data_IF_444849449236
#
_entry.id   IF_444849449236
#
_cell.length_a   1.000
_cell.length_b   1.000
_cell.length_c   1.000
_cell.angle_alpha   90.00
_cell.angle_beta   90.00
_cell.angle_gamma   90.00
#
_symmetry.space_group_name_H-M   'P 1'
#
loop_
_entity.id
_entity.type
_entity.pdbx_description
1 polymer ?
#
# COMPACT_ATOMS: atom_id res chain seq x y z
N UNK A 1 -1.67 19.21 56.46
CA UNK A 1 -0.63 19.15 55.89
C UNK A 1 -0.43 18.19 54.68
N UNK A 2 -0.62 16.84 54.68
CA UNK A 2 -0.30 15.82 53.84
C UNK A 2 -1.22 16.06 52.29
N UNK A 3 -1.77 16.57 51.73
CA UNK A 3 -2.14 17.00 50.39
C UNK A 3 -1.29 17.63 49.57
N UNK A 4 -1.03 18.70 50.19
CA UNK A 4 0.13 19.79 49.56
C UNK A 4 1.31 18.78 49.20
N UNK A 5 1.92 18.14 49.80
CA UNK A 5 3.04 17.18 49.41
C UNK A 5 2.87 16.79 48.61
N UNK A 6 1.52 15.61 48.47
CA UNK A 6 1.36 14.78 47.20
C UNK A 6 0.77 15.52 45.96
N UNK A 7 0.66 16.55 45.80
CA UNK A 7 0.25 17.14 45.03
C UNK A 7 1.49 17.90 44.05
N UNK A 8 2.37 18.40 44.91
CA UNK A 8 3.87 19.19 44.94
C UNK A 8 4.94 17.84 44.02
N UNK A 9 4.86 16.81 44.67
CA UNK A 9 5.46 16.08 44.51
C UNK A 9 4.91 15.16 42.75
N UNK A 10 3.60 15.11 42.45
CA UNK A 10 3.05 14.74 41.38
C UNK A 10 2.84 15.37 40.53
N UNK A 11 3.37 16.72 40.61
CA UNK A 11 3.47 17.72 39.42
C UNK A 11 4.77 17.65 39.15
N UNK A 12 6.31 17.69 40.13
CA UNK A 12 7.39 17.43 39.70
C UNK A 12 8.00 16.40 38.85
N UNK A 13 7.03 15.45 39.45
CA UNK A 13 7.09 13.51 38.22
C UNK A 13 6.43 13.69 37.09
N UNK A 14 5.31 14.74 36.72
CA UNK A 14 4.49 14.97 35.43
C UNK A 14 5.67 16.10 34.54
N UNK A 15 5.80 16.98 35.62
CA UNK A 15 7.06 18.30 34.89
C UNK A 15 8.09 16.89 34.15
N UNK A 16 8.95 16.65 34.84
CA UNK A 16 10.01 15.29 34.25
C UNK A 16 9.75 14.44 33.40
N UNK A 17 8.00 13.76 33.36
CA UNK A 17 8.19 12.69 32.23
C UNK A 17 7.62 13.80 31.06
N UNK A 18 7.33 14.70 31.33
CA UNK A 18 6.81 15.67 30.17
C UNK A 18 8.44 16.56 29.11
N UNK A 19 9.29 16.91 30.04
CA UNK A 19 10.52 17.33 29.58
C UNK A 19 10.85 15.61 29.04
N UNK A 20 11.65 14.73 29.53
CA UNK A 20 11.91 13.19 28.85
C UNK A 20 11.43 13.08 27.42
N UNK A 21 9.65 13.10 27.65
CA UNK A 21 9.08 12.69 26.61
C UNK A 21 9.62 13.48 24.94
N UNK A 22 9.39 15.17 25.53
CA UNK A 22 9.26 16.07 24.67
C UNK A 22 11.16 16.17 23.57
N UNK A 23 12.62 15.55 24.72
CA UNK A 23 13.80 15.15 24.12
C UNK A 23 13.40 14.33 23.40
N UNK A 24 12.54 13.11 23.54
CA UNK A 24 12.60 11.90 22.65
C UNK A 24 11.97 12.09 21.35
N UNK A 25 10.88 12.82 21.28
CA UNK A 25 10.16 13.67 19.69
C UNK A 25 11.05 14.13 19.25
N UNK A 26 11.61 15.11 20.04
CA UNK A 26 12.79 16.08 19.37
C UNK A 26 13.81 15.60 18.55
N UNK A 27 14.44 14.67 19.67
CA UNK A 27 15.74 13.13 18.22
C UNK A 27 14.75 12.78 17.94
N UNK A 28 13.92 11.95 17.48
CA UNK A 28 13.09 10.87 16.71
C UNK A 28 12.74 11.70 15.85
N UNK A 29 12.36 13.77 15.88
CA UNK A 29 12.27 13.98 14.49
C UNK A 29 13.75 15.35 14.07
N UNK A 30 14.83 15.09 14.76
CA UNK A 30 16.19 15.51 14.59
C UNK A 30 16.23 13.96 13.23
N UNK A 31 16.43 13.22 14.34
CA UNK A 31 16.75 11.84 13.23
C UNK A 31 15.96 11.29 11.62
N UNK A 32 14.63 11.68 12.04
CA UNK A 32 14.02 11.39 11.11
C UNK A 32 14.45 13.08 9.57
N UNK A 33 14.54 14.46 10.20
CA UNK A 33 14.96 15.00 9.44
C UNK A 33 16.00 15.16 8.80
N UNK A 34 16.93 14.11 9.31
CA UNK A 34 18.29 13.96 8.85
C UNK A 34 17.90 13.04 7.51
N UNK A 35 17.24 11.86 8.19
CA UNK A 35 17.04 10.77 7.07
C UNK A 35 16.17 11.82 5.77
N UNK A 36 15.81 12.70 5.58
CA UNK A 36 15.09 13.27 4.51
C UNK A 36 16.38 14.27 3.86
N UNK A 37 16.84 15.06 4.39
CA UNK A 37 17.79 15.67 4.23
C UNK A 37 19.01 15.01 3.10
N UNK A 38 19.35 13.84 3.72
CA UNK A 38 20.13 12.69 2.63
C UNK A 38 19.28 11.78 1.34
N UNK A 39 18.24 11.82 1.54
CA UNK A 39 17.25 11.03 0.77
C UNK A 39 17.05 12.81 -0.44
N UNK A 40 17.25 13.66 -0.34
CA UNK A 40 16.85 14.75 -1.05
C UNK A 40 18.34 14.96 -1.88
N UNK A 41 19.49 14.88 -0.98
CA UNK A 41 20.75 14.68 -1.61
C UNK A 41 21.13 13.70 -2.77
N UNK A 42 20.71 12.63 -2.37
CA UNK A 42 20.66 11.00 -3.11
C UNK A 42 19.62 11.45 -4.57
N UNK A 43 18.46 12.64 -4.14
CA UNK A 43 18.12 12.90 -5.67
C UNK A 43 18.97 14.03 -6.80
N UNK A 44 19.35 14.67 -5.61
CA UNK A 44 20.49 15.67 -6.69
C UNK A 44 21.29 15.44 -7.43
N UNK A 45 22.11 14.11 -6.57
CA UNK A 45 23.26 13.59 -7.50
C UNK A 45 23.03 12.68 -8.23
N UNK A 46 21.64 12.35 -8.46
CA UNK A 46 21.28 11.13 -9.88
C UNK A 46 21.06 12.36 -10.71
N UNK A 47 19.94 13.42 -10.22
CA UNK A 47 19.81 14.69 -11.29
C UNK A 47 20.96 15.21 -12.12
N UNK A 48 21.87 15.54 -10.79
CA UNK A 48 23.40 16.22 -11.73
C UNK A 48 24.04 14.84 -12.81
N UNK A 49 23.69 13.82 -12.12
CA UNK A 49 24.30 12.64 -13.43
C UNK A 49 23.58 12.37 -14.26
N UNK A 50 22.51 12.64 -14.48
CA UNK A 50 21.40 12.74 -15.53
C UNK A 50 21.70 13.61 -16.67
N UNK A 51 22.58 15.12 -16.15
CA UNK A 51 21.74 16.03 -16.81
C UNK A 51 23.18 16.57 -17.81
N UNK A 52 24.52 15.21 -16.80
CA UNK A 52 25.72 15.59 -17.41
C UNK A 52 26.20 14.33 -18.59
N UNK A 53 25.38 14.61 -19.82
CA UNK A 53 25.44 13.99 -21.23
C UNK A 53 27.02 13.17 -21.46
N UNK A 54 27.99 13.61 -20.73
CA UNK A 54 29.35 12.95 -20.81
C UNK A 54 29.48 11.65 -19.39
N UNK A 55 28.39 11.71 -18.90
CA UNK A 55 28.97 10.55 -18.19
C UNK A 55 27.98 9.03 -18.19
N UNK A 56 28.77 8.24 -18.25
CA UNK A 56 28.28 6.82 -18.59
C UNK A 56 26.82 6.54 -17.34
N UNK A 57 25.73 6.55 -18.21
CA UNK A 57 24.51 6.34 -17.26
C UNK A 57 24.62 5.05 -16.26
N UNK A 58 25.01 4.72 -16.11
CA UNK A 58 25.52 3.52 -15.17
C UNK A 58 25.82 3.94 -13.92
N UNK A 59 24.99 4.12 -12.85
CA UNK A 59 25.02 4.53 -11.20
C UNK A 59 25.59 3.26 -10.72
N UNK A 60 26.61 3.14 -10.24
CA UNK A 60 27.58 2.62 -9.42
C UNK A 60 26.77 2.68 -7.70
N UNK A 61 26.59 1.85 -6.96
CA UNK A 61 26.06 1.78 -5.55
C UNK A 61 26.89 2.57 -4.75
N UNK A 62 28.58 1.67 -5.16
CA UNK A 62 29.41 2.02 -4.31
C UNK A 62 29.92 3.66 -4.14
N UNK A 63 29.75 3.99 -5.77
CA UNK A 63 29.75 5.19 -5.97
C UNK A 63 29.16 6.65 -5.63
N UNK A 64 27.66 6.35 -5.67
CA UNK A 64 27.00 6.79 -4.96
C UNK A 64 26.66 7.17 -3.45
N UNK A 65 27.05 6.05 -2.61
CA UNK A 65 27.81 6.04 -1.38
C UNK A 65 28.43 7.08 -1.37
N UNK A 66 29.94 6.71 -1.92
CA UNK A 66 30.86 7.84 -1.22
C UNK A 66 30.96 9.05 -2.03
N UNK A 67 30.22 9.47 -2.84
CA UNK A 67 29.85 10.82 -2.93
C UNK A 67 28.81 11.05 -2.35
N UNK A 68 27.94 10.72 -1.63
CA UNK A 68 26.66 10.91 -0.66
C UNK A 68 27.64 11.51 0.79
N UNK A 69 28.32 10.41 1.42
CA UNK A 69 29.37 10.52 2.27
C UNK A 69 29.67 11.64 2.11
N UNK A 70 31.13 11.98 1.32
CA UNK A 70 31.36 13.07 1.17
C UNK A 70 30.51 14.59 1.38
N UNK A 71 29.46 14.26 0.63
CA UNK A 71 28.70 15.79 0.93
C UNK A 71 28.36 15.78 1.79
N UNK A 72 27.39 14.90 2.74
CA UNK A 72 26.82 14.57 3.88
C UNK A 72 27.41 14.09 4.82
N UNK A 73 28.64 13.96 4.86
CA UNK A 73 29.60 13.28 6.12
C UNK A 73 28.57 11.95 7.00
N UNK A 74 27.19 11.35 6.18
CA UNK A 74 26.57 10.29 6.73
C UNK A 74 26.56 9.31 6.10
N UNK A 75 26.71 8.08 5.80
CA UNK A 75 27.19 7.08 5.01
C UNK A 75 25.56 6.01 5.28
N UNK A 76 24.96 6.38 4.10
CA UNK A 76 23.75 5.76 3.64
C UNK A 76 23.76 4.34 3.54
N UNK A 77 23.40 3.19 3.77
CA UNK A 77 24.00 1.92 4.06
C UNK A 77 23.05 1.59 2.86
N UNK A 78 23.87 0.62 1.56
CA UNK A 78 23.87 -0.09 0.55
C UNK A 78 22.30 -0.32 -0.11
N UNK A 79 21.85 -1.27 1.27
CA UNK A 79 20.84 -1.82 1.65
C UNK A 79 19.34 -0.28 0.86
N UNK A 80 19.81 1.05 1.48
CA UNK A 80 18.82 1.80 1.41
C UNK A 80 18.98 2.65 -0.04
N UNK A 81 20.26 2.69 -0.40
CA UNK A 81 20.28 3.16 -1.75
C UNK A 81 20.03 2.24 -2.97
N UNK A 82 19.68 1.14 -2.63
CA UNK A 82 19.31 0.02 -3.26
C UNK A 82 17.80 -0.20 -3.56
N UNK A 83 17.20 0.21 -2.23
CA UNK A 83 16.27 0.51 -1.81
C UNK A 83 15.35 1.56 -2.52
N UNK A 84 15.70 2.80 -2.84
CA UNK A 84 15.46 3.73 -3.15
C UNK A 84 15.61 3.99 -4.57
N UNK A 85 16.99 3.71 -5.22
CA UNK A 85 16.40 3.26 -6.86
C UNK A 85 15.67 2.38 -7.44
N UNK A 86 15.70 1.41 -6.82
CA UNK A 86 14.44 0.05 -6.82
C UNK A 86 13.15 0.56 -7.20
N UNK A 87 13.01 1.77 -6.15
CA UNK A 87 11.40 2.48 -5.86
C UNK A 87 10.99 3.17 -7.11
N UNK A 88 12.32 3.79 -7.09
CA UNK A 88 12.22 5.02 -8.67
C UNK A 88 12.30 4.09 -10.42
N UNK A 89 11.19 4.47 -10.66
CA UNK A 89 10.93 4.11 -11.92
C UNK A 89 11.63 3.95 -13.56
N UNK A 90 12.73 5.23 -12.92
CA UNK A 90 13.67 5.72 -13.94
C UNK A 90 14.68 4.62 -14.05
N UNK A 91 14.66 4.02 -13.22
CA UNK A 91 16.01 2.83 -12.96
C UNK A 91 15.52 1.33 -12.85
N UNK A 92 16.46 0.79 -13.82
CA UNK A 92 16.24 -0.45 -14.30
C UNK A 92 17.63 -1.42 -13.26
N UNK A 93 17.56 -2.13 -12.37
CA UNK A 93 19.13 -2.84 -11.12
C UNK A 93 19.06 -3.70 -12.26
N UNK A 94 20.41 -3.56 -12.71
CA UNK A 94 21.25 -4.66 -13.79
C UNK A 94 22.12 -5.64 -12.93
N UNK A 95 22.60 -4.96 -11.69
CA UNK A 95 22.91 -6.42 -10.36
C UNK A 95 22.69 -5.79 -9.37
N UNK A 96 23.35 -6.35 -7.96
CA UNK A 96 23.25 -6.06 -6.76
C UNK A 96 24.17 -4.46 -6.41
N UNK A 97 24.67 -4.06 -7.53
CA UNK A 97 25.42 -3.00 -7.06
C UNK A 97 25.60 -1.91 -8.06
N UNK A 98 24.85 -2.13 -9.13
CA UNK A 98 24.64 -0.74 -10.72
C UNK A 98 23.01 -1.41 -10.81
N UNK A 99 22.74 0.26 -11.21
CA UNK A 99 21.78 0.72 -11.91
C UNK A 99 21.74 1.25 -13.13
N UNK A 100 21.11 1.19 -14.19
CA UNK A 100 20.85 1.45 -15.37
C UNK A 100 19.85 2.78 -15.65
N UNK A 101 19.82 3.95 -16.39
CA UNK A 101 18.58 4.81 -16.53
C UNK A 101 17.98 3.78 -17.66
N UNK A 102 16.25 3.93 -17.17
CA UNK A 102 15.57 2.63 -18.45
C UNK A 102 15.59 3.58 -20.01
N UNK A 103 15.27 4.46 -19.67
CA UNK A 103 15.34 5.40 -20.95
C UNK A 103 16.00 4.66 -22.24
N UNK A 104 17.77 5.16 -21.31
CA UNK A 104 19.03 4.64 -22.12
C UNK A 104 18.90 3.21 -22.69
N UNK A 105 18.61 2.23 -21.67
CA UNK A 105 18.10 1.18 -22.29
C UNK A 105 17.23 1.02 -23.53
N UNK A 106 16.13 1.80 -22.81
CA UNK A 106 14.80 1.86 -23.89
C UNK A 106 15.55 2.85 -25.30
N UNK A 107 16.09 3.74 -25.41
CA UNK A 107 17.00 4.52 -26.70
C UNK A 107 18.07 3.38 -27.31
N UNK A 108 18.68 2.60 -26.67
CA UNK A 108 19.39 1.43 -27.47
C UNK A 108 18.46 0.55 -28.36
N UNK A 109 16.89 0.45 -28.05
CA UNK A 109 16.19 -0.29 -29.51
C UNK A 109 15.37 0.55 -30.11
N UNK A 110 15.82 0.34 -31.06
CA UNK A 110 15.05 0.93 -32.44
C UNK A 110 13.40 1.36 -32.11
N UNK A 111 12.63 2.46 -32.83
CA UNK A 111 11.29 2.03 -32.60
C UNK A 111 10.62 1.00 -33.69
N UNK A 112 11.29 0.59 -34.98
CA UNK A 112 11.16 -0.73 -35.35
C UNK A 112 10.91 -1.96 -34.56
N UNK A 113 12.13 -1.80 -33.56
CA UNK A 113 12.14 -3.02 -33.37
C UNK A 113 10.72 -3.41 -32.17
N UNK A 114 10.39 -1.99 -31.31
CA UNK A 114 9.19 -2.10 -30.49
C UNK A 114 7.74 -2.52 -31.53
N UNK A 115 7.75 -1.83 -31.96
CA UNK A 115 6.31 -2.31 -33.62
C UNK A 115 6.76 -3.58 -33.89
N UNK A 116 7.42 -4.48 -34.18
CA UNK A 116 8.06 -5.62 -34.67
C UNK A 116 7.28 -6.76 -33.27
N UNK A 117 7.78 -6.09 -32.16
CA UNK A 117 7.41 -7.32 -31.25
C UNK A 117 5.60 -7.03 -30.28
N UNK A 118 5.18 -5.85 -30.87
CA UNK A 118 4.00 -5.89 -30.57
C UNK A 118 2.87 -6.39 -32.14
N UNK A 119 3.10 -6.93 -33.34
CA UNK A 119 2.66 -7.46 -34.44
C UNK A 119 2.87 -8.59 -33.74
N UNK A 120 3.81 -9.33 -33.51
CA UNK A 120 4.52 -10.54 -33.22
C UNK A 120 4.14 -11.55 -32.10
N UNK A 121 3.47 -10.39 -30.86
CA UNK A 121 3.23 -11.48 -29.88
C UNK A 121 5.02 -11.97 -29.25
N UNK A 122 5.71 -11.90 -30.15
CA UNK A 122 6.86 -12.85 -29.25
C UNK A 122 8.05 -11.82 -28.59
N UNK A 123 7.23 -11.67 -27.13
CA UNK A 123 8.12 -11.08 -26.25
C UNK A 123 9.30 -11.70 -25.82
N UNK A 124 9.29 -13.06 -26.21
CA UNK A 124 10.64 -13.52 -25.82
C UNK A 124 11.47 -13.47 -26.36
N UNK A 125 11.39 -13.68 -28.04
CA UNK A 125 12.54 -13.58 -28.74
C UNK A 125 13.02 -11.69 -28.60
N UNK A 126 12.20 -11.27 -28.69
CA UNK A 126 12.50 -9.24 -28.35
C UNK A 126 13.59 -9.22 -27.14
N UNK A 127 12.77 -10.08 -25.82
CA UNK A 127 13.90 -10.11 -24.57
C UNK A 127 14.89 -10.29 -25.10
N UNK A 128 15.46 -11.74 -25.35
CA UNK A 128 16.39 -12.59 -25.56
C UNK A 128 17.13 -11.49 -26.59
N UNK A 129 16.77 -10.72 -27.37
CA UNK A 129 17.94 -10.29 -28.22
C UNK A 129 18.00 -8.44 -28.02
N UNK A 130 17.45 -7.95 -26.64
CA UNK A 130 17.52 -7.31 -25.83
C UNK A 130 18.95 -7.26 -24.82
N UNK A 131 18.25 -8.50 -24.30
CA UNK A 131 19.53 -9.64 -23.67
C UNK A 131 21.28 -9.04 -24.57
N UNK A 132 20.89 -9.28 -25.49
CA UNK A 132 21.96 -9.72 -26.23
C UNK A 132 22.42 -8.45 -26.73
N UNK A 133 21.82 -7.24 -26.97
CA UNK A 133 22.55 -6.06 -27.25
C UNK A 133 22.71 -5.14 -26.48
N UNK A 134 22.16 -5.09 -24.99
CA UNK A 134 22.78 -4.78 -23.39
C UNK A 134 24.29 -5.94 -23.41
N UNK A 135 24.05 -7.14 -23.41
CA UNK A 135 25.32 -7.95 -23.33
C UNK A 135 26.31 -7.22 -24.41
N UNK A 136 26.23 -6.90 -25.54
CA UNK A 136 27.03 -6.68 -26.27
C UNK A 136 28.07 -5.08 -26.15
N UNK A 137 26.99 -4.03 -25.55
CA UNK A 137 27.17 -3.03 -25.29
C UNK A 137 27.93 -2.80 -23.85
N UNK A 138 27.69 -3.90 -23.19
CA UNK A 138 28.22 -4.05 -21.50
C UNK A 138 27.86 -5.67 -21.22
N UNK A 139 29.07 -6.23 -21.48
CA UNK A 139 29.55 -7.73 -21.39
C UNK A 139 29.83 -8.17 -20.16
N UNK A 140 29.70 -7.42 -18.88
CA UNK A 140 30.19 -8.02 -17.53
C UNK A 140 28.64 -8.09 -17.00
N UNK A 141 27.36 -8.10 -18.07
CA UNK A 141 26.38 -7.90 -17.06
C UNK A 141 25.36 -9.49 -16.85
N UNK A 142 25.04 -9.53 -15.32
CA UNK A 142 23.99 -10.26 -15.81
C UNK A 142 22.62 -9.98 -15.91
N UNK A 143 21.56 -9.61 -17.01
CA UNK A 143 20.12 -9.18 -16.61
C UNK A 143 19.76 -10.19 -16.42
N UNK A 144 18.22 -9.66 -14.97
CA UNK A 144 17.45 -10.86 -15.09
C UNK A 144 16.27 -10.47 -16.31
N UNK A 145 16.21 -12.12 -17.35
CA UNK A 145 15.08 -11.72 -18.39
C UNK A 145 13.60 -11.17 -17.67
N UNK A 146 13.38 -11.70 -16.86
CA UNK A 146 12.18 -11.54 -16.50
C UNK A 146 11.55 -10.17 -15.73
N UNK A 147 13.31 -9.20 -15.55
CA UNK A 147 13.00 -7.68 -15.03
C UNK A 147 12.71 -7.09 -16.47
N UNK A 148 13.54 -7.71 -17.29
CA UNK A 148 13.07 -6.45 -18.91
C UNK A 148 12.10 -6.96 -19.29
N UNK A 149 11.26 -8.12 -19.87
CA UNK A 149 9.93 -8.45 -20.00
C UNK A 149 8.91 -7.97 -19.40
N UNK A 150 9.16 -7.62 -17.96
CA UNK A 150 8.19 -7.08 -16.89
C UNK A 150 8.06 -5.58 -17.47
N UNK A 151 8.78 -4.88 -17.60
CA UNK A 151 9.25 -3.24 -18.01
C UNK A 151 8.79 -3.15 -19.96
N UNK A 152 9.11 -3.98 -20.82
CA UNK A 152 8.81 -3.96 -22.18
C UNK A 152 6.90 -4.18 -22.00
N UNK A 153 7.13 -5.52 -21.20
CA UNK A 153 5.23 -5.57 -21.49
C UNK A 153 4.61 -4.31 -20.67
N UNK A 154 4.85 -3.65 -19.77
CA UNK A 154 4.46 -2.16 -19.76
C UNK A 154 4.66 -1.12 -20.49
N UNK A 155 5.63 -1.09 -20.95
CA UNK A 155 5.45 0.17 -21.75
C UNK A 155 4.78 -0.30 -22.82
N UNK A 156 4.36 -1.18 -23.38
CA UNK A 156 3.41 -1.55 -24.85
C UNK A 156 2.01 -1.48 -24.14
N UNK A 157 1.86 -1.70 -23.19
CA UNK A 157 0.23 -1.39 -22.35
C UNK A 157 0.21 0.01 -22.44
N UNK A 158 0.90 0.67 -22.14
CA UNK A 158 1.34 2.71 -21.93
C UNK A 158 0.62 2.94 -23.30
N UNK A 159 1.52 2.66 -24.52
CA UNK A 159 1.45 2.90 -25.85
C UNK A 159 -0.14 2.93 -26.30
N UNK A 160 -1.00 1.24 -26.21
CA UNK A 160 -2.01 0.39 -26.68
C UNK A 160 -3.30 1.63 -26.02
N UNK A 161 -2.98 1.75 -24.94
CA UNK A 161 -3.70 2.98 -24.04
C UNK A 161 -3.79 4.28 -24.83
N UNK A 162 -2.64 5.30 -24.91
CA UNK A 162 -2.95 6.25 -25.16
C UNK A 162 -3.16 5.87 -26.53
N UNK A 163 -2.92 5.06 -28.14
CA UNK A 163 -3.38 4.92 -29.37
C UNK A 163 -5.15 4.78 -29.02
N UNK A 164 -5.38 3.99 -28.21
CA UNK A 164 -7.04 3.76 -27.86
C UNK A 164 -7.80 5.31 -27.37
N UNK A 165 -6.96 6.27 -26.55
CA UNK A 165 -7.63 7.20 -26.28
C UNK A 165 -7.62 8.69 -26.98
N UNK A 166 -6.61 8.44 -27.97
CA UNK A 166 -6.54 9.18 -29.08
C UNK A 166 -7.70 8.98 -30.32
N UNK A 167 -7.81 7.40 -30.45
CA UNK A 167 -9.08 7.09 -31.37
C UNK A 167 -9.90 7.28 -30.89
N UNK A 168 -10.39 7.33 -29.17
CA UNK A 168 -11.49 8.07 -28.87
C UNK A 168 -11.81 9.23 -29.17
N UNK A 169 -11.27 9.97 -28.90
CA UNK A 169 -11.52 11.50 -28.86
C UNK A 169 -11.58 11.78 -30.11
N UNK A 170 -11.24 10.93 -31.25
CA UNK A 170 -11.74 11.29 -32.54
C UNK A 170 -12.44 11.07 -33.04
N UNK A 171 -13.45 10.06 -32.09
CA UNK A 171 -14.13 9.66 -32.33
C UNK A 171 -16.16 10.37 -31.92
N UNK A 172 -15.50 11.00 -30.88
CA UNK A 172 -16.48 11.80 -30.31
C UNK A 172 -16.95 13.15 -31.03
N UNK A 173 -15.83 13.59 -32.25
CA UNK A 173 -16.41 14.43 -32.99
C UNK A 173 -16.98 14.19 -34.16
N UNK A 174 -17.60 13.12 -34.39
CA UNK A 174 -18.69 12.68 -35.17
C UNK A 174 -19.45 11.68 -34.84
N UNK A 175 -21.07 12.15 -33.96
CA UNK A 175 -22.23 11.68 -33.68
C UNK A 175 -22.78 12.19 -32.20
N UNK A 176 -23.09 13.64 -32.28
CA UNK A 176 -24.28 13.90 -31.56
C UNK A 176 -25.06 14.31 -31.94
N UNK A 177 -26.11 13.81 -32.01
CA UNK A 177 -27.52 14.16 -31.38
C UNK A 177 -28.89 13.49 -31.62
N UNK A 178 -29.63 13.05 -30.31
CA UNK A 178 -30.91 12.73 -30.44
C UNK A 178 -31.00 11.58 -29.33
N UNK A 179 -29.90 11.02 -29.31
CA UNK A 179 -29.96 9.69 -27.72
C UNK A 179 -29.39 9.70 -26.39
N UNK A 180 -29.74 11.38 -26.11
CA UNK A 180 -28.63 11.64 -24.87
C UNK A 180 -29.82 11.43 -23.61
N UNK A 181 -30.79 11.59 -23.71
CA UNK A 181 -31.94 12.42 -23.14
C UNK A 181 -32.57 11.19 -22.04
N UNK A 182 -32.62 9.97 -22.35
CA UNK A 182 -33.25 8.77 -21.78
C UNK A 182 -32.29 7.91 -20.80
N UNK A 183 -30.97 7.85 -21.58
CA UNK A 183 -29.99 7.26 -20.58
C UNK A 183 -29.14 7.69 -19.49
N UNK A 184 -29.27 9.23 -19.74
CA UNK A 184 -29.28 9.80 -18.57
C UNK A 184 -30.23 9.86 -17.35
N UNK A 185 -31.13 9.63 -17.57
CA UNK A 185 -32.05 9.74 -16.63
C UNK A 185 -32.39 8.29 -16.10
N UNK A 186 -32.26 6.96 -16.70
CA UNK A 186 -32.08 5.76 -16.42
C UNK A 186 -31.00 5.63 -15.58
N UNK A 187 -29.72 6.03 -16.29
CA UNK A 187 -28.21 5.44 -15.46
C UNK A 187 -28.24 6.38 -13.68
N UNK A 188 -28.87 7.45 -13.99
CA UNK A 188 -28.92 8.10 -12.38
C UNK A 188 -29.76 7.47 -11.20
N UNK A 189 -30.85 6.80 -11.59
CA UNK A 189 -31.51 6.14 -10.36
C UNK A 189 -30.69 4.90 -10.17
N UNK A 190 -30.05 4.46 -10.96
CA UNK A 190 -29.52 2.78 -10.60
C UNK A 190 -28.49 3.34 -9.89
N UNK A 191 -27.81 4.04 -10.86
CA UNK A 191 -25.97 4.70 -9.36
C UNK A 191 -26.66 5.21 -8.44
N UNK A 192 -28.05 6.12 -8.28
CA UNK A 192 -28.26 6.74 -6.56
C UNK A 192 -28.75 5.01 -5.87
N UNK A 193 -29.27 4.16 -6.43
CA UNK A 193 -29.12 2.98 -5.90
C UNK A 193 -28.13 2.20 -5.56
N UNK A 194 -27.62 1.97 -6.46
CA UNK A 194 -25.93 1.23 -6.06
C UNK A 194 -25.15 1.95 -5.10
N UNK A 195 -25.29 3.43 -5.26
CA UNK A 195 -24.47 4.41 -4.41
C UNK A 195 -24.99 4.22 -3.04
N UNK A 196 -25.90 3.92 -2.76
CA UNK A 196 -27.39 3.13 -1.48
C UNK A 196 -26.65 2.49 -0.88
N UNK A 197 -26.46 1.30 -1.61
CA UNK A 197 -26.64 -0.05 -1.34
C UNK A 197 -24.81 -0.12 -0.69
N UNK A 198 -24.04 0.75 -1.49
CA UNK A 198 -22.54 0.69 -1.14
C UNK A 198 -21.91 1.06 0.15
N UNK A 199 -22.61 2.33 0.37
CA UNK A 199 -22.70 3.51 1.68
C UNK A 199 -23.03 2.41 2.55
N UNK A 200 -24.45 1.57 2.80
CA UNK A 200 -25.10 0.98 3.79
C UNK A 200 -24.12 -0.53 3.76
N UNK A 201 -23.13 -1.30 2.93
CA UNK A 201 -22.04 -2.11 3.15
C UNK A 201 -20.52 -1.95 4.12
N UNK A 202 -21.06 -1.12 5.04
CA UNK A 202 -19.79 -0.64 5.63
C UNK A 202 -20.21 -1.47 6.96
N UNK A 203 -19.40 -2.95 6.78
CA UNK A 203 -19.52 -3.86 7.74
C UNK A 203 -19.19 -3.15 9.34
N UNK A 204 -20.41 -2.97 9.58
CA UNK A 204 -20.53 -2.42 11.28
C UNK A 204 -20.46 -3.49 11.97
N UNK A 205 -19.36 -2.66 13.12
CA UNK A 205 -19.13 -3.59 14.65
C UNK A 205 -20.50 -4.34 15.23
N UNK A 206 -21.55 -3.06 14.97
CA UNK A 206 -22.64 -3.45 15.69
C UNK A 206 -23.24 -4.73 14.93
N UNK A 207 -23.50 -5.09 13.63
CA UNK A 207 -23.89 -6.53 13.02
C UNK A 207 -23.02 -7.33 13.41
N UNK A 208 -21.55 -7.61 12.83
CA UNK A 208 -20.55 -8.16 12.97
C UNK A 208 -20.52 -9.41 14.26
N UNK A 209 -20.48 -8.48 15.34
CA UNK A 209 -20.97 -8.55 17.26
C UNK A 209 -22.00 -8.28 17.46
N UNK A 210 -23.23 -8.86 16.89
CA UNK A 210 -24.48 -8.92 17.48
C UNK A 210 -24.64 -9.20 18.83
N UNK A 211 -23.93 -10.38 18.61
CA UNK A 211 -24.28 -11.44 20.12
C UNK A 211 -24.30 -10.73 20.96
N UNK A 212 -25.12 -10.98 22.52
CA UNK A 212 -24.57 -10.46 23.76
C UNK A 212 -23.44 -10.91 24.62
N UNK A 213 -22.64 -12.07 23.93
CA UNK A 213 -21.32 -12.07 24.23
C UNK A 213 -20.04 -11.13 23.86
N UNK A 214 -20.53 -10.42 22.71
CA UNK A 214 -19.64 -8.74 22.44
C UNK A 214 -20.23 -7.64 22.99
N UNK A 215 -20.92 -7.66 23.99
CA UNK A 215 -21.38 -6.00 24.54
C UNK A 215 -20.49 -5.15 24.71
N UNK A 216 -19.25 -5.89 25.74
CA UNK A 216 -18.36 -4.92 26.30
C UNK A 216 -17.76 -4.46 24.59
N UNK A 217 -17.28 -5.11 24.07
CA UNK A 217 -16.50 -4.81 23.05
C UNK A 217 -16.97 -3.91 21.96
N UNK A 218 -18.38 -3.65 21.85
CA UNK A 218 -19.09 -2.92 21.16
C UNK A 218 -19.41 -1.51 21.85
N UNK A 219 -19.58 -1.59 23.20
CA UNK A 219 -19.38 -0.62 23.80
C UNK A 219 -17.95 0.21 24.14
N UNK A 220 -16.71 -0.88 23.79
CA UNK A 220 -15.85 -0.06 23.95
C UNK A 220 -15.54 0.11 22.53
N UNK A 221 -15.92 -0.15 21.57
CA UNK A 221 -15.60 0.62 20.43
C UNK A 221 -16.28 1.73 19.77
N UNK A 222 -17.65 1.75 20.73
CA UNK A 222 -18.55 3.25 20.92
C UNK A 222 -17.83 4.25 21.60
N UNK A 223 -17.23 4.15 22.31
CA UNK A 223 -16.47 5.15 23.22
C UNK A 223 -15.46 4.90 22.72
N UNK A 224 -14.95 4.26 21.73
CA UNK A 224 -13.69 4.74 20.86
C UNK A 224 -13.77 5.58 19.51
N UNK A 225 -14.79 6.00 19.31
CA UNK A 225 -15.48 6.42 17.81
C UNK A 225 -15.77 5.61 16.59
N UNK A 226 -15.09 4.22 17.15
CA UNK A 226 -15.35 2.70 15.83
C UNK A 226 -16.11 2.52 15.43
N UNK A 227 -16.89 2.94 14.84
CA UNK A 227 -18.20 2.46 13.85
C UNK A 227 -18.28 1.07 12.95
N UNK A 228 -17.02 0.69 12.78
CA UNK A 228 -16.46 0.14 11.64
C UNK A 228 -15.55 -1.32 12.12
N UNK A 229 -15.52 -2.23 11.63
CA UNK A 229 -14.68 -3.33 11.73
C UNK A 229 -13.54 -3.22 10.94
N UNK A 230 -13.28 -2.21 10.24
CA UNK A 230 -12.09 -1.19 9.58
C UNK A 230 -11.11 -1.02 10.25
N UNK A 231 -11.51 0.01 11.44
CA UNK A 231 -11.30 0.20 12.50
C UNK A 231 -10.71 -0.93 13.33
N UNK A 232 -10.27 -1.55 13.73
CA UNK A 232 -10.50 -2.73 14.31
C UNK A 232 -8.66 -3.08 13.79
N UNK A 233 -7.77 -2.93 14.73
CA UNK A 233 -6.30 -2.94 14.76
C UNK A 233 -5.46 -3.72 15.79
N UNK A 234 -4.32 -3.89 15.89
CA UNK A 234 -3.65 -4.71 16.76
C UNK A 234 -4.05 -4.03 18.25
N UNK A 235 -3.70 -2.35 18.47
CA UNK A 235 -3.60 -2.01 19.23
C UNK A 235 -4.51 -1.36 19.96
N UNK A 236 -5.93 -1.21 19.06
CA UNK A 236 -7.06 -1.46 20.50
C UNK A 236 -7.83 -2.49 20.37
N UNK A 237 -6.92 -4.25 19.95
CA UNK A 237 -7.01 -5.24 20.80
C UNK A 237 -6.53 -5.18 22.21
N UNK A 238 -5.49 -4.57 22.05
CA UNK A 238 -4.61 -4.35 23.31
C UNK A 238 -5.17 -3.69 24.04
N UNK A 239 -5.26 -2.34 23.71
CA UNK A 239 -6.22 -1.54 24.54
C UNK A 239 -7.58 -2.21 25.48
N UNK A 240 -8.41 -2.84 24.34
CA UNK A 240 -9.50 -3.61 25.31
C UNK A 240 -9.05 -4.38 25.64
N UNK A 241 -7.88 -5.22 26.24
CA UNK A 241 -7.59 -6.56 26.61
C UNK A 241 -7.19 -5.31 27.94
N UNK A 242 -6.65 -4.25 27.67
CA UNK A 242 -6.32 -3.06 29.61
C UNK A 242 -7.60 -2.41 30.28
N UNK A 243 -8.99 -3.10 29.94
CA UNK A 243 -10.20 -2.92 30.06
C UNK A 243 -10.42 -3.62 31.66
N UNK A 244 -10.82 -3.18 32.32
CA UNK A 244 -11.20 -3.81 34.02
C UNK A 244 -12.45 -5.08 33.60
N UNK A 245 -12.35 -6.35 33.52
CA UNK A 245 -13.02 -7.33 33.27
C UNK A 245 -12.76 -8.20 31.60
N UNK A 246 -12.06 -7.76 31.27
CA UNK A 246 -11.47 -8.13 30.31
C UNK A 246 -10.35 -9.31 29.85
N UNK A 247 -10.49 -10.23 30.30
CA UNK A 247 -9.28 -11.50 30.25
C UNK A 247 -8.96 -11.75 29.23
N UNK A 248 -7.76 -12.75 28.69
CA UNK A 248 -7.35 -13.04 27.56
C UNK A 248 -8.32 -14.42 26.77
N UNK A 249 -9.46 -14.37 27.44
CA UNK A 249 -10.12 -15.39 26.54
C UNK A 249 -11.22 -14.52 25.91
N UNK A 250 -11.72 -13.22 26.19
CA UNK A 250 -12.71 -12.59 26.05
C UNK A 250 -12.04 -11.70 24.69
N UNK A 251 -10.72 -11.31 24.44
CA UNK A 251 -9.81 -11.26 23.23
C UNK A 251 -9.53 -12.20 22.25
N UNK A 252 -9.94 -13.05 22.64
CA UNK A 252 -9.41 -14.23 21.95
C UNK A 252 -10.90 -14.58 21.03
N UNK A 253 -11.28 -14.42 21.55
CA UNK A 253 -13.30 -14.54 21.50
C UNK A 253 -13.43 -13.64 20.25
N UNK A 254 -13.36 -12.35 20.32
CA UNK A 254 -13.44 -11.57 19.36
C UNK A 254 -12.63 -11.34 18.38
N UNK A 255 -11.08 -11.77 18.65
CA UNK A 255 -10.37 -12.07 17.42
C UNK A 255 -10.69 -13.00 16.30
N UNK A 256 -10.98 -14.27 16.51
CA UNK A 256 -12.31 -15.41 16.29
C UNK A 256 -12.87 -14.95 15.45
N UNK A 257 -13.87 -14.20 16.29
CA UNK A 257 -15.07 -13.99 15.26
C UNK A 257 -15.08 -12.85 13.95
N UNK A 258 -13.75 -12.66 14.31
CA UNK A 258 -13.13 -11.47 13.04
C UNK A 258 -12.79 -11.66 12.33
N UNK A 259 -11.68 -13.26 12.82
CA UNK A 259 -10.91 -14.09 11.90
C UNK A 259 -12.03 -14.78 10.68
N UNK A 260 -13.23 -15.14 11.90
CA UNK A 260 -14.50 -16.24 11.02
C UNK A 260 -15.57 -15.09 9.77
N UNK A 261 -15.71 -13.71 10.27
CA UNK A 261 -16.39 -13.35 9.34
C UNK A 261 -15.69 -12.80 8.17
N UNK A 262 -14.11 -12.25 8.16
CA UNK A 262 -13.36 -11.91 7.31
C UNK A 262 -13.23 -13.14 6.28
N UNK A 263 -13.24 -14.13 7.02
CA UNK A 263 -12.82 -15.85 5.57
C UNK A 263 -14.42 -15.64 5.31
N UNK A 264 -15.57 -15.78 6.00
CA UNK A 264 -16.39 -15.69 4.84
C UNK A 264 -16.93 -15.15 4.06
N UNK A 265 -16.34 -13.33 4.01
CA UNK A 265 -16.83 -12.29 3.65
C UNK A 265 -15.44 -12.56 2.15
N UNK A 266 -14.34 -13.43 2.54
CA UNK A 266 -13.84 -13.34 1.50
C UNK A 266 -13.70 -14.46 0.28
N UNK A 267 -14.74 -15.64 1.20
CA UNK A 267 -15.05 -16.51 0.30
C UNK A 267 -16.59 -15.98 -0.05
N UNK A 268 -16.89 -14.73 -0.48
CA UNK A 268 -18.41 -14.85 -0.95
C UNK A 268 -17.56 -13.54 -2.30
N UNK A 269 -16.73 -12.75 -1.86
CA UNK A 269 -15.88 -11.59 -2.96
C UNK A 269 -15.74 -12.35 -4.34
N UNK A 270 -15.30 -13.82 -4.04
CA UNK A 270 -15.40 -14.68 -5.30
C UNK A 270 -13.43 -14.42 -5.57
N UNK A 271 -12.76 -13.89 -4.68
CA UNK A 271 -11.64 -13.18 -4.74
C UNK A 271 -10.85 -14.52 -5.33
N UNK A 272 -9.99 -14.99 -6.38
CA UNK A 272 -8.49 -16.04 -7.01
C UNK A 272 -7.88 -16.14 -5.00
N UNK A 273 -7.78 -17.32 -4.79
CA UNK A 273 -7.47 -17.73 -3.22
C UNK A 273 -5.78 -17.63 -3.92
N UNK A 274 -5.23 -17.43 -2.51
CA UNK A 274 -3.56 -17.05 -2.74
C UNK A 274 -2.99 -18.19 -2.04
N UNK A 275 -1.98 -18.86 -2.26
CA UNK A 275 -1.43 -20.23 -2.13
C UNK A 275 -0.92 -20.12 -0.76
N UNK A 276 -0.36 -20.59 0.16
CA UNK A 276 0.15 -20.59 1.59
C UNK A 276 1.31 -19.72 1.55
N UNK A 277 2.13 -20.43 0.35
CA UNK A 277 3.50 -20.21 -0.18
C UNK A 277 3.36 -18.94 -0.35
N UNK A 278 2.66 -18.11 -0.80
CA UNK A 278 2.38 -16.72 -1.12
C UNK A 278 2.17 -15.91 -0.07
N UNK A 279 1.51 -16.22 1.04
CA UNK A 279 1.18 -15.55 2.17
C UNK A 279 1.86 -16.07 3.15
N UNK A 280 2.91 -17.01 3.57
CA UNK A 280 3.11 -17.77 4.42
C UNK A 280 4.63 -17.55 3.84
N UNK A 281 5.16 -16.55 3.43
CA UNK A 281 6.77 -16.26 2.98
C UNK A 281 7.44 -16.25 4.12
N UNK A 282 9.09 -16.64 3.97
CA UNK A 282 9.95 -16.71 4.82
C UNK A 282 10.14 -17.78 5.97
N UNK A 283 11.31 -17.83 6.06
CA UNK A 283 11.53 -19.27 7.14
C UNK A 283 11.34 -19.14 8.64
N UNK A 284 10.78 -18.07 8.74
CA UNK A 284 10.03 -18.62 9.93
C UNK A 284 8.60 -19.20 10.12
N UNK A 285 8.34 -19.25 8.81
CA UNK A 285 6.71 -20.30 8.52
C UNK A 285 7.39 -21.31 7.58
N UNK A 286 8.15 -21.69 8.13
CA UNK A 286 8.42 -22.95 7.36
C UNK A 286 8.03 -24.05 7.31
N UNK A 287 7.66 -24.35 9.09
CA UNK A 287 6.78 -25.82 9.65
C UNK A 287 5.76 -25.64 9.07
N UNK A 288 4.93 -24.33 9.00
CA UNK A 288 3.55 -23.84 8.79
C UNK A 288 3.49 -25.02 7.89
N UNK A 289 4.42 -24.30 6.58
CA UNK A 289 4.27 -24.65 5.29
C UNK A 289 4.10 -26.25 4.70
N UNK A 290 5.27 -26.55 5.54
CA UNK A 290 5.42 -28.51 5.65
C UNK A 290 4.00 -28.71 6.08
N UNK A 291 3.53 -28.52 7.12
CA UNK A 291 2.20 -29.15 8.06
C UNK A 291 1.04 -29.06 6.71
N UNK A 292 0.70 -27.62 6.02
CA UNK A 292 -0.36 -27.36 5.45
C UNK A 292 0.05 -28.21 4.39
N UNK A 293 1.34 -28.85 3.65
CA UNK A 293 1.55 -29.36 2.63
C UNK A 293 1.35 -30.77 2.80
N UNK A 294 1.58 -31.37 3.73
CA UNK A 294 1.02 -32.60 5.14
C UNK A 294 -0.63 -32.81 4.64
N UNK A 295 -1.28 -31.46 5.23
CA UNK A 295 -2.26 -31.65 5.15
C UNK A 295 -3.33 -31.66 3.91
N UNK A 296 -2.92 -31.91 2.73
CA UNK A 296 -3.21 -31.35 1.11
C UNK A 296 -3.74 -29.70 1.15
N UNK A 297 -3.17 -28.73 1.93
CA UNK A 297 -4.20 -27.64 1.88
C UNK A 297 -2.90 -26.69 1.14
N UNK A 298 -3.46 -25.98 -0.13
CA UNK A 298 -2.43 -25.64 -0.72
C UNK A 298 -3.33 -24.02 -1.07
N UNK A 299 -4.08 -24.08 -0.49
CA UNK A 299 -5.05 -22.28 -0.19
C UNK A 299 -4.96 -21.75 0.88
N UNK A 300 -5.15 -20.61 1.16
CA UNK A 300 -5.72 -20.16 2.53
C UNK A 300 -7.17 -20.09 2.29
N UNK A 301 -8.07 -20.51 1.52
CA UNK A 301 -9.59 -20.64 1.99
C UNK A 301 -10.11 -21.81 2.25
N UNK A 302 -8.59 -22.99 2.04
CA UNK A 302 -8.89 -24.37 3.09
C UNK A 302 -8.70 -24.65 4.18
N UNK A 303 -7.83 -23.05 5.03
CA UNK A 303 -7.72 -23.09 5.89
C UNK A 303 -8.98 -22.75 7.22
N UNK A 304 -8.92 -23.65 8.36
CA UNK A 304 -10.05 -23.55 8.98
C UNK A 304 -9.63 -23.36 10.46
N UNK A 305 -10.30 -23.05 11.15
CA UNK A 305 -9.94 -22.59 12.42
C UNK A 305 -9.15 -23.14 13.42
N UNK A 306 -9.53 -24.64 13.12
CA UNK A 306 -9.34 -25.81 13.77
C UNK A 306 -7.52 -25.98 13.70
N UNK A 307 -7.51 -25.65 12.75
CA UNK A 307 -6.04 -26.09 11.84
C UNK A 307 -4.85 -25.52 12.41
N UNK A 308 -5.74 -23.84 13.15
CA UNK A 308 -3.45 -23.69 14.32
C UNK A 308 -4.10 -24.85 15.66
N UNK A 309 -5.11 -25.45 15.99
CA UNK A 309 -4.83 -25.92 16.97
C UNK A 309 -4.15 -27.77 16.67
N UNK A 310 -4.41 -27.95 15.04
CA UNK A 310 -3.58 -28.83 15.37
C UNK A 310 -2.02 -28.81 15.02
N UNK A 311 -2.04 -27.62 14.26
CA UNK A 311 -0.40 -27.02 14.06
C UNK A 311 0.31 -26.83 15.57
N UNK A 312 -0.45 -26.40 16.37
CA UNK A 312 0.13 -26.67 17.39
C UNK A 312 0.70 -27.99 18.36
N UNK A 313 -0.17 -28.62 17.87
CA UNK A 313 0.23 -30.66 18.93
C UNK A 313 1.58 -31.17 17.57
N UNK A 314 1.79 -30.10 16.73
CA UNK A 314 2.98 -30.85 15.95
C UNK A 314 4.36 -30.43 16.88
N UNK A 315 5.15 -31.67 16.71
CA UNK A 315 6.34 -32.04 17.28
C UNK A 315 7.24 -30.65 17.26
N UNK A 316 7.44 -29.92 18.36
CA UNK A 316 8.53 -28.59 18.24
C UNK A 316 7.76 -27.56 17.58
N UNK A 317 6.22 -27.74 17.87
CA UNK A 317 5.47 -26.29 17.64
C UNK A 317 4.51 -26.01 18.88
N UNK A 318 5.76 -25.06 19.93
CA UNK A 318 5.23 -24.52 21.01
C UNK A 318 3.64 -23.18 19.84
N UNK A 319 3.12 -23.12 21.51
CA UNK A 319 2.08 -21.84 21.26
C UNK A 319 1.87 -20.58 20.31
N UNK A 320 3.55 -20.06 20.89
CA UNK A 320 4.04 -18.61 19.95
C UNK A 320 4.15 -18.76 18.59
N UNK A 321 4.70 -19.91 18.02
CA UNK A 321 4.34 -20.43 16.55
C UNK A 321 3.30 -20.49 15.91
N UNK A 322 2.55 -21.23 16.56
CA UNK A 322 0.91 -21.39 16.10
C UNK A 322 0.11 -20.15 16.16
N UNK A 323 0.07 -19.12 17.26
CA UNK A 323 0.11 -17.76 17.45
C UNK A 323 0.41 -16.91 16.09
N UNK A 324 1.76 -17.25 16.05
CA UNK A 324 2.35 -16.39 14.28
C UNK A 324 2.03 -16.63 13.28
N UNK A 325 1.49 -17.76 13.02
CA UNK A 325 1.02 -18.42 11.76
C UNK A 325 -0.13 -17.60 11.65
N UNK A 326 -1.36 -17.62 12.92
CA UNK A 326 -2.38 -17.00 13.43
C UNK A 326 -2.45 -15.59 12.55
N UNK A 327 -1.81 -15.41 13.37
CA UNK A 327 -2.06 -13.49 13.21
C UNK A 327 -1.25 -13.03 11.87
N UNK A 328 -0.36 -13.93 11.08
CA UNK A 328 -0.03 -13.66 9.73
C UNK A 328 -1.15 -13.73 8.65
N UNK A 329 -2.11 -15.02 8.93
CA UNK A 329 -3.31 -15.37 8.22
C UNK A 329 -3.86 -13.79 8.24
N UNK A 330 -4.33 -13.49 9.97
CA UNK A 330 -5.32 -12.26 10.13
C UNK A 330 -5.07 -10.88 9.39
N UNK A 331 -3.57 -10.97 9.66
CA UNK A 331 -3.40 -9.64 9.14
C UNK A 331 -3.23 -9.78 6.92
N UNK A 332 -3.21 -10.54 6.39
CA UNK A 332 -3.62 -10.83 5.16
C UNK A 332 -4.67 -10.90 4.70
N UNK A 333 -5.43 -11.60 5.20
CA UNK A 333 -6.75 -11.10 4.96
C UNK A 333 -7.41 -10.04 5.26
N UNK A 334 -7.38 -8.98 6.52
CA UNK A 334 -7.36 -8.01 6.57
C UNK A 334 -6.98 -7.12 5.34
N UNK A 335 -5.96 -7.13 4.92
CA UNK A 335 -5.38 -6.16 4.01
C UNK A 335 -5.68 -6.42 2.46
N UNK A 336 -6.02 -8.12 2.54
CA UNK A 336 -6.27 -8.53 1.28
C UNK A 336 -8.63 -8.24 1.03
N UNK A 337 -9.14 -7.55 1.74
CA UNK A 337 -10.35 -7.69 1.88
C UNK A 337 -10.21 -6.08 2.25
N UNK A 338 -9.39 -5.19 2.48
CA UNK A 338 -9.43 -3.80 2.00
C UNK A 338 -8.77 -3.21 0.80
N UNK A 339 -8.10 -4.09 0.22
CA UNK A 339 -7.74 -3.72 -1.60
C UNK A 339 -8.61 -4.78 -2.21
N UNK A 340 -9.35 -5.37 -1.98
CA UNK A 340 -10.48 -5.92 -2.64
C UNK A 340 -11.58 -4.90 -2.60
N UNK A 341 -11.84 -4.62 -1.58
CA UNK A 341 -13.14 -3.05 -1.88
C UNK A 341 -12.70 -1.98 -2.06
N UNK A 342 -11.40 -1.54 -1.81
CA UNK A 342 -11.15 0.16 -3.02
C UNK A 342 -11.03 -0.65 -3.81
N UNK A 343 -10.82 -1.83 -4.33
CA UNK A 343 -10.63 -2.03 -5.96
C UNK A 343 -11.92 -2.04 -6.11
N UNK A 344 -12.64 -2.58 -6.00
CA UNK A 344 -14.08 -2.60 -6.25
C UNK A 344 -15.07 -1.36 -6.14
N UNK A 345 -14.35 -0.18 -5.31
CA UNK A 345 -14.90 1.05 -5.26
C UNK A 345 -14.10 1.69 -6.65
N UNK A 346 -13.09 1.29 -6.98
CA UNK A 346 -12.45 2.01 -7.97
C UNK A 346 -13.18 2.90 -9.40
N UNK A 347 -14.33 2.23 -9.71
CA UNK A 347 -15.55 2.92 -10.28
C UNK A 347 -16.40 4.16 -9.54
N UNK A 348 -16.65 4.13 -8.30
CA UNK A 348 -17.12 4.90 -7.47
C UNK A 348 -16.04 5.98 -7.12
N UNK A 349 -14.91 5.31 -6.64
CA UNK A 349 -13.66 6.45 -6.48
C UNK A 349 -13.74 7.35 -7.63
N UNK A 350 -13.54 6.64 -8.88
CA UNK A 350 -13.21 7.86 -9.68
C UNK A 350 -13.68 9.15 -10.27
N UNK A 351 -15.37 8.34 -9.78
CA UNK A 351 -16.45 9.45 -10.06
C UNK A 351 -16.39 10.70 -8.87
N UNK A 352 -16.02 10.25 -7.85
CA UNK A 352 -15.67 10.95 -6.42
C UNK A 352 -14.39 11.76 -6.51
N UNK A 353 -13.28 11.11 -7.16
CA UNK A 353 -12.03 11.86 -7.41
C UNK A 353 -12.13 12.80 -8.58
N UNK A 354 -13.18 12.57 -9.17
CA UNK A 354 -13.20 13.71 -10.44
C UNK A 354 -14.17 14.79 -9.77
N UNK A 355 -15.20 14.70 -9.05
CA UNK A 355 -15.78 15.88 -7.85
C UNK A 355 -14.55 16.47 -7.26
N UNK A 356 -14.00 15.76 -6.50
CA UNK A 356 -12.73 16.60 -5.75
C UNK A 356 -11.72 17.44 -6.67
N UNK A 357 -11.05 17.02 -8.06
CA UNK A 357 -10.64 17.30 -8.63
C UNK A 357 -11.55 18.80 -9.46
N UNK A 358 -12.19 18.65 -9.47
CA UNK A 358 -13.34 19.94 -10.30
C UNK A 358 -13.58 20.30 -8.77
N UNK A 359 -13.39 20.59 -7.85
CA UNK A 359 -13.41 21.45 -6.66
C UNK A 359 -12.02 22.34 -5.63
N UNK A 360 -10.87 21.26 -6.20
CA UNK A 360 -9.60 21.39 -6.08
C UNK A 360 -8.73 22.13 -7.45
N UNK A 361 -9.88 23.07 -7.91
CA UNK A 361 -9.48 24.41 -9.24
C UNK A 361 -8.33 25.17 -8.07
N UNK A 362 -9.04 25.76 -6.63
CA UNK A 362 -8.07 26.36 -6.31
C UNK A 362 -7.88 25.24 -4.69
N UNK A 363 -6.93 26.21 -4.09
CA UNK A 363 -6.52 25.67 -2.61
C UNK A 363 -7.72 25.61 -1.60
N UNK A 364 -8.10 24.35 -1.31
CA UNK A 364 -9.00 24.27 0.05
C UNK A 364 -8.88 23.51 1.44
N UNK A 365 -9.27 23.96 2.25
CA UNK A 365 -9.28 23.60 3.75
C UNK A 365 -9.75 22.16 3.66
N UNK A 366 -9.29 21.51 4.30
CA UNK A 366 -10.15 19.85 4.49
C UNK A 366 -11.36 19.64 4.60
N UNK A 367 -11.83 20.61 5.54
CA UNK A 367 -13.24 20.40 6.00
C UNK A 367 -13.96 21.08 5.16
N UNK A 368 -13.46 22.48 4.33
CA UNK A 368 -14.47 22.81 3.37
C UNK A 368 -14.43 21.51 2.48
N UNK A 369 -13.65 21.33 1.97
CA UNK A 369 -13.26 20.38 0.88
C UNK A 369 -14.68 18.87 0.97
N UNK A 370 -14.42 18.81 2.64
CA UNK A 370 -15.07 17.63 2.79
C UNK A 370 -16.86 18.10 2.92
N UNK A 371 -17.42 18.96 3.34
CA UNK A 371 -18.33 20.04 3.02
C UNK A 371 -19.32 19.60 1.47
N UNK A 372 -18.14 20.33 1.16
CA UNK A 372 -18.77 20.58 -0.22
C UNK A 372 -18.72 19.39 -1.22
N UNK A 373 -18.34 17.97 -0.92
CA UNK A 373 -18.27 16.57 -1.45
C UNK A 373 -19.34 15.90 -0.54
N UNK A 374 -19.72 16.36 0.24
CA UNK A 374 -20.85 15.50 1.34
C UNK A 374 -20.12 14.29 2.13
N UNK A 375 -18.90 14.45 2.68
CA UNK A 375 -17.80 13.26 3.06
C UNK A 375 -17.99 13.08 4.60
N UNK A 376 -18.36 11.93 4.95
CA UNK A 376 -18.40 11.55 6.45
C UNK A 376 -17.00 11.00 6.46
N UNK A 377 -15.64 11.07 6.81
CA UNK A 377 -14.22 10.09 6.32
C UNK A 377 -13.58 10.82 7.32
N UNK A 378 -12.63 10.42 8.30
CA UNK A 378 -11.44 10.53 9.12
C UNK A 378 -11.00 11.56 8.12
N UNK A 379 -10.36 12.69 8.47
CA UNK A 379 -9.19 13.53 8.00
C UNK A 379 -8.06 12.91 7.42
N UNK A 380 -7.28 11.83 8.32
CA UNK A 380 -5.96 11.27 7.66
C UNK A 380 -6.32 10.27 6.84
N UNK A 381 -7.46 9.37 6.64
CA UNK A 381 -7.68 8.66 5.94
C UNK A 381 -8.21 9.05 4.52
N UNK A 382 -8.65 10.69 4.90
CA UNK A 382 -8.73 11.11 3.48
C UNK A 382 -8.20 11.53 2.61
N UNK A 383 -7.27 12.65 3.49
CA UNK A 383 -5.85 13.24 3.09
C UNK A 383 -4.81 11.96 2.27
N UNK A 384 -4.57 11.01 3.03
CA UNK A 384 -3.69 9.74 2.08
C UNK A 384 -4.50 9.40 1.40
N UNK A 385 -5.74 8.99 0.40
CA UNK A 385 -6.45 8.58 -0.27
C UNK A 385 -6.13 9.68 -1.30
N UNK A 386 -6.36 10.65 -0.89
CA UNK A 386 -5.87 11.90 -2.25
C UNK A 386 -4.40 12.15 -2.58
N UNK A 387 -3.37 12.02 -1.59
CA UNK A 387 -2.63 12.16 -1.98
C UNK A 387 -1.47 11.31 -2.80
N UNK A 388 -2.08 9.92 -2.40
CA UNK A 388 -1.98 8.56 -3.33
C UNK A 388 -2.20 8.92 -4.55
N UNK A 389 -3.08 10.01 -5.49
CA UNK A 389 -3.10 10.17 -6.50
C UNK A 389 -2.08 10.94 -7.50
N UNK A 390 -1.10 11.78 -6.99
CA UNK A 390 0.06 12.35 -7.19
C UNK A 390 0.01 13.64 -7.69
N UNK A 391 -0.95 13.59 -7.95
CA UNK A 391 -1.74 15.55 -8.95
C UNK A 391 -2.12 16.19 -7.51
N UNK A 392 -2.13 15.57 -6.03
CA UNK A 392 -3.13 16.64 -4.92
C UNK A 392 -1.70 16.53 -4.05
N UNK A 393 -1.44 17.40 -3.16
CA UNK A 393 -0.25 17.79 -2.29
C UNK A 393 -1.12 18.65 -1.16
N UNK A 394 -0.82 18.49 0.04
CA UNK A 394 -1.23 18.73 0.92
C UNK A 394 -0.07 19.69 1.80
N UNK A 395 -0.43 21.63 1.74
CA UNK A 395 0.61 22.54 1.91
C UNK A 395 -0.15 23.56 3.30
N UNK A 396 -0.05 23.41 4.29
CA UNK A 396 -0.04 24.68 5.34
C UNK A 396 -1.93 24.17 5.75
N UNK A 397 -2.01 23.15 5.55
CA UNK A 397 -3.81 22.80 6.33
C UNK A 397 -4.65 22.62 5.02
N UNK A 398 -3.96 23.10 3.75
CA UNK A 398 -5.08 23.37 2.25
C UNK A 398 -4.45 21.90 1.78
N UNK A 399 -5.60 21.17 0.55
CA UNK A 399 -5.25 20.74 -0.54
C UNK A 399 -5.25 21.40 -1.98
N UNK A 400 -4.09 20.85 -2.71
CA UNK A 400 -3.47 21.61 -3.86
C UNK A 400 -3.61 21.00 -4.74
N UNK A 401 -4.39 21.25 -6.18
CA UNK A 401 -3.87 20.35 -7.03
C UNK A 401 -2.74 21.13 -7.73
N UNK A 402 -1.55 20.25 -8.32
CA UNK A 402 -0.50 20.14 -8.78
C UNK A 402 -0.92 20.63 -10.17
N UNK A 403 -0.20 21.44 -10.41
CA UNK A 403 -0.74 21.94 -11.91
C UNK A 403 -0.24 21.46 -13.38
#
# INVERSE_FOLDING_TARGET
>A
MNIVVYYRTLHDIYVKFRVRYIIVIHLEIIVLNKEWEVVDYLKELIEEKLNNKQEKLIFSVKNLAMRLFSRCGEELSKKEIIKFLDNDKRFLQINSRQFIVKEEVLNLISDEFINESEVNEDYQGVTNRLINVIKSNFPVFEISKNTILKSLKKKALVKYNQENTEENENLDTVKQDENSNQLKKFNKDTNDKIQAEMENSVDSIYEVFNSRTYKMFRNFCKAKGIKSIRGINKDLLLEFRQQKGIGDKKVKDVKNKLLKFLIDRINTLNIKSDSIFTVFRGRKYRMFREFCKIKGIKTIKQIRKDLFFDFKQQRNIGEKKAKDAENRLLKFLINKYYRSNIKNNKSSNKLYFDKVLEKLKEPKDINELKEDIKIDVDDNVFIYSLLSHGNIYYDNGYLVKKK
#
